data_IF_064090102630
#
_entry.id   IF_064090102630
#
_cell.length_a   1.000
_cell.length_b   1.000
_cell.length_c   1.000
_cell.angle_alpha   90.00
_cell.angle_beta   90.00
_cell.angle_gamma   90.00
#
_symmetry.space_group_name_H-M   'P 1'
#
loop_
_entity.id
_entity.type
_entity.pdbx_description
1 polymer ?
#
# COMPACT_ATOMS: atom_id res chain seq x y z
N UNK A 1 5.51 6.90 -28.85
CA UNK A 1 4.39 6.32 -28.78
C UNK A 1 4.06 6.33 -26.76
N UNK A 2 3.42 6.98 -26.56
CA UNK A 2 2.73 6.73 -24.99
C UNK A 2 2.24 4.95 -24.87
N UNK A 3 2.64 4.82 -23.38
CA UNK A 3 2.05 3.65 -22.78
C UNK A 3 0.42 3.79 -22.53
N UNK A 4 0.02 2.64 -22.72
CA UNK A 4 -1.65 2.39 -22.22
C UNK A 4 -1.89 2.62 -20.55
N UNK A 5 -2.71 3.75 -20.40
CA UNK A 5 -3.19 4.00 -19.13
C UNK A 5 -3.43 2.34 -18.29
N UNK A 6 -4.18 2.21 -17.31
CA UNK A 6 -4.74 1.19 -16.95
C UNK A 6 -6.30 0.98 -16.68
N UNK A 7 -6.67 0.00 -17.28
CA UNK A 7 -8.14 0.00 -17.43
C UNK A 7 -8.13 0.22 -15.55
N UNK A 8 -10.08 0.59 -15.61
CA UNK A 8 -10.74 0.67 -13.97
C UNK A 8 -10.71 -1.02 -13.22
N UNK A 9 -10.73 -1.85 -13.94
CA UNK A 9 -10.54 -3.05 -13.34
C UNK A 9 -8.86 -3.56 -13.23
N UNK A 10 -8.50 -2.73 -13.86
CA UNK A 10 -6.77 -3.05 -13.16
C UNK A 10 -6.27 -2.00 -12.84
N UNK A 11 -6.75 -0.73 -12.08
CA UNK A 11 -6.65 -0.58 -10.60
C UNK A 11 -7.14 -1.06 -9.57
N UNK A 12 -8.23 -1.92 -9.70
CA UNK A 12 -9.09 -2.59 -8.41
C UNK A 12 -8.31 -3.66 -8.08
N UNK A 13 -7.51 -4.18 -9.32
CA UNK A 13 -7.09 -5.57 -9.45
C UNK A 13 -5.58 -4.89 -8.45
N UNK A 14 -4.88 -3.83 -8.75
CA UNK A 14 -3.88 -3.62 -8.57
C UNK A 14 -4.11 -2.97 -7.00
N UNK A 15 -5.49 -2.53 -6.37
CA UNK A 15 -5.22 -1.70 -5.69
C UNK A 15 -5.94 -3.08 -4.30
N UNK A 16 -6.33 -4.45 -4.59
CA UNK A 16 -6.84 -5.26 -3.80
C UNK A 16 -5.13 -5.68 -3.85
N UNK A 17 -4.62 -6.04 -4.10
CA UNK A 17 -2.91 -7.10 -4.25
C UNK A 17 -2.29 -5.93 -2.92
N UNK A 18 -2.39 -4.60 -3.48
CA UNK A 18 -1.73 -3.51 -2.57
C UNK A 18 -1.75 -3.26 -1.36
N UNK A 19 -2.85 -3.43 -0.88
CA UNK A 19 -3.99 -4.02 0.32
C UNK A 19 -3.69 -5.21 0.93
N UNK A 20 -3.48 -6.29 0.46
CA UNK A 20 -2.86 -7.49 0.66
C UNK A 20 -1.46 -7.24 1.61
N UNK A 21 -0.93 -7.10 0.88
CA UNK A 21 0.90 -6.64 0.94
C UNK A 21 0.88 -5.66 1.99
N UNK A 22 0.27 -4.64 1.87
CA UNK A 22 0.54 -3.49 3.26
C UNK A 22 -0.76 -4.12 4.83
N UNK A 23 -1.06 -5.08 4.43
CA UNK A 23 -1.54 -6.26 5.61
C UNK A 23 -0.57 -7.11 6.24
N UNK A 24 -0.14 -7.55 5.28
CA UNK A 24 1.10 -8.99 5.63
C UNK A 24 2.27 -7.76 5.99
N UNK A 25 2.87 -6.67 5.81
CA UNK A 25 3.87 -5.86 5.88
C UNK A 25 3.60 -5.64 7.37
N UNK A 26 2.08 -5.32 8.15
CA UNK A 26 1.85 -4.53 9.45
C UNK A 26 2.21 -5.93 9.88
N UNK A 27 1.39 -6.98 9.94
CA UNK A 27 1.27 -8.19 10.45
C UNK A 27 2.96 -8.61 11.05
N UNK A 28 3.50 -9.07 10.02
CA UNK A 28 5.42 -9.32 10.06
C UNK A 28 5.46 -8.13 11.14
N UNK A 29 5.20 -7.10 10.87
CA UNK A 29 6.10 -5.77 11.79
C UNK A 29 5.74 -6.10 12.92
N UNK A 30 4.27 -6.18 13.92
CA UNK A 30 3.95 -6.30 15.08
C UNK A 30 4.01 -7.54 15.62
N UNK A 31 4.78 -9.01 14.65
CA UNK A 31 5.21 -9.99 15.47
C UNK A 31 6.82 -10.04 15.37
N UNK A 32 7.11 -9.10 14.45
CA UNK A 32 8.60 -8.85 15.20
C UNK A 32 8.96 -7.76 16.52
N UNK A 33 7.88 -6.94 16.14
CA UNK A 33 7.82 -6.57 17.60
C UNK A 33 7.19 -6.96 18.71
N UNK A 34 6.87 -8.25 18.51
CA UNK A 34 6.81 -9.18 20.27
C UNK A 34 7.72 -9.48 19.84
N UNK A 35 8.78 -10.36 19.30
CA UNK A 35 9.72 -11.43 19.28
C UNK A 35 10.70 -10.47 19.92
N UNK A 36 11.25 -9.45 19.42
CA UNK A 36 12.69 -8.18 19.63
C UNK A 36 12.35 -7.12 20.42
N UNK A 37 13.27 -6.72 21.03
CA UNK A 37 13.30 -5.10 21.38
C UNK A 37 12.98 -4.19 20.82
N UNK A 38 11.54 -2.94 21.25
CA UNK A 38 11.25 -2.21 20.12
C UNK A 38 12.61 -1.01 19.62
N UNK A 39 14.09 -1.33 20.61
CA UNK A 39 15.33 -0.28 20.84
C UNK A 39 16.39 -1.54 20.08
N UNK A 40 17.45 -0.65 19.82
CA UNK A 40 18.50 -1.10 19.19
C UNK A 40 18.77 -2.31 17.82
N UNK A 41 19.56 -2.47 17.69
CA UNK A 41 20.03 -3.62 16.48
C UNK A 41 19.10 -4.42 15.88
N UNK A 42 18.09 -4.96 17.03
CA UNK A 42 17.28 -5.98 16.63
C UNK A 42 15.49 -5.62 16.36
N UNK A 43 15.41 -3.85 16.48
CA UNK A 43 14.83 -3.56 16.40
C UNK A 43 14.31 -3.25 15.11
N UNK A 44 15.75 -2.74 14.29
CA UNK A 44 15.66 -2.87 12.63
C UNK A 44 14.70 -3.31 11.78
N UNK A 45 15.13 -4.55 11.59
CA UNK A 45 13.75 -5.18 10.70
C UNK A 45 12.69 -4.94 11.05
N UNK A 46 11.84 -4.79 12.50
CA UNK A 46 10.27 -4.22 12.70
C UNK A 46 10.21 -2.55 11.63
N UNK A 47 11.22 -1.89 12.06
CA UNK A 47 11.27 -0.63 11.44
C UNK A 47 11.32 -0.55 10.23
N UNK A 48 11.87 -1.37 9.47
CA UNK A 48 12.15 -1.73 7.98
C UNK A 48 11.03 -1.60 7.13
N UNK A 49 9.88 -2.61 8.32
CA UNK A 49 8.72 -3.17 7.80
C UNK A 49 7.55 -2.13 7.68
N UNK A 50 8.01 -1.58 8.75
CA UNK A 50 6.74 -0.20 9.06
C UNK A 50 7.30 1.25 7.83
N UNK A 51 8.68 0.85 7.97
CA UNK A 51 8.89 2.34 6.53
C UNK A 51 8.66 1.36 4.62
N UNK A 52 8.95 0.52 4.42
CA UNK A 52 7.94 -0.42 3.54
C UNK A 52 6.49 0.29 3.72
N UNK A 53 5.91 0.01 4.49
CA UNK A 53 4.53 0.21 4.85
C UNK A 53 4.16 1.37 4.38
N UNK A 54 4.73 2.44 4.80
CA UNK A 54 4.61 3.96 4.14
C UNK A 54 4.87 4.24 3.31
N UNK A 55 6.00 3.39 2.81
CA UNK A 55 6.22 4.33 1.39
C UNK A 55 4.99 3.32 0.15
N UNK A 56 4.44 2.21 0.87
CA UNK A 56 3.34 1.76 -0.05
C UNK A 56 1.77 2.80 0.35
N UNK A 57 1.80 3.42 1.55
CA UNK A 57 0.76 4.30 1.59
C UNK A 57 1.10 5.36 0.53
N UNK A 58 1.96 6.13 0.57
CA UNK A 58 2.27 7.12 -0.71
C UNK A 58 2.23 6.64 -2.07
N UNK A 59 2.61 5.25 -1.65
CA UNK A 59 2.43 4.73 -3.64
C UNK A 59 0.52 4.65 -3.90
N UNK A 60 -0.16 4.23 -2.87
CA UNK A 60 -1.17 4.68 -2.70
C UNK A 60 -2.18 5.07 -3.55
N UNK A 61 -1.82 6.34 -2.34
CA UNK A 61 -2.45 7.95 -2.27
C UNK A 61 -1.77 8.66 -4.34
N UNK A 62 -0.65 7.92 -4.73
CA UNK A 62 -0.37 8.50 -6.25
C UNK A 62 -1.24 7.97 -7.06
N UNK A 63 -1.86 6.30 -6.69
CA UNK A 63 -2.77 5.71 -7.38
C UNK A 63 -4.10 5.72 -7.62
N UNK A 64 -4.39 6.36 -6.14
CA UNK A 64 -5.60 7.04 -6.11
C UNK A 64 -5.80 8.60 -7.18
N UNK A 65 -4.99 9.29 -6.61
CA UNK A 65 -5.18 10.18 -7.83
C UNK A 65 -4.81 10.44 -9.22
N UNK A 66 -3.95 9.45 -9.82
CA UNK A 66 -4.25 9.17 -11.10
C UNK A 66 -5.56 8.43 -11.22
N UNK A 67 -5.96 7.62 -10.35
CA UNK A 67 -7.56 6.90 -10.80
C UNK A 67 -8.23 7.93 -10.93
N UNK A 68 -8.18 9.17 -10.17
CA UNK A 68 -9.28 9.87 -10.70
C UNK A 68 -9.36 11.30 -11.79
N UNK A 69 -7.98 10.95 -12.48
CA UNK A 69 -7.55 11.95 -13.50
C UNK A 69 -8.12 10.66 -14.84
N UNK A 70 -7.84 9.19 -14.60
CA UNK A 70 -7.79 8.82 -15.65
C UNK A 70 -9.29 8.20 -15.80
N UNK A 71 -9.89 8.02 -14.55
CA UNK A 71 -11.48 7.69 -15.42
C UNK A 71 -12.29 8.14 -14.15
N UNK A 72 -12.36 9.56 -14.48
CA UNK A 72 -13.20 10.41 -13.38
C UNK A 72 -14.86 10.29 -13.30
N UNK A 73 -15.28 9.08 -13.83
CA UNK A 73 -16.84 8.96 -13.28
C UNK A 73 -16.76 7.53 -12.69
N UNK A 74 -15.61 6.99 -12.78
CA UNK A 74 -15.87 5.76 -11.95
C UNK A 74 -15.19 5.57 -10.90
N UNK A 75 -14.01 6.49 -10.72
CA UNK A 75 -12.84 6.75 -9.72
C UNK A 75 -14.04 6.96 -8.08
N UNK A 76 -13.85 6.10 -7.54
CA UNK A 76 -14.26 5.83 -5.96
C UNK A 76 -13.01 6.24 -5.39
N UNK A 77 -13.25 6.73 -4.17
CA UNK A 77 -12.29 6.54 -2.50
C UNK A 77 -11.83 5.31 -2.62
N UNK A 78 -12.70 4.22 -2.89
CA UNK A 78 -12.35 2.52 -2.32
C UNK A 78 -11.18 2.02 -3.01
N UNK A 79 -11.39 1.94 -4.05
CA UNK A 79 -10.29 1.46 -4.95
C UNK A 79 -8.86 1.07 -4.29
N UNK A 80 -8.51 2.05 -3.93
CA UNK A 80 -7.05 2.30 -2.83
C UNK A 80 -6.72 2.52 -1.80
N UNK A 81 -8.06 3.01 -1.19
CA UNK A 81 -8.43 3.78 0.01
C UNK A 81 -8.28 2.15 0.99
N UNK A 82 -8.99 1.26 0.43
CA UNK A 82 -9.05 -0.37 1.51
C UNK A 82 -7.48 -0.52 1.82
N UNK A 83 -6.74 -0.17 0.73
CA UNK A 83 -5.41 -0.76 1.65
C UNK A 83 -4.58 -0.14 2.69
N UNK A 84 -5.74 1.40 3.34
CA UNK A 84 -5.31 1.70 4.25
C UNK A 84 -5.92 2.10 5.52
N UNK A 85 -7.21 0.92 5.20
CA UNK A 85 -8.07 0.69 6.44
C UNK A 85 -7.31 -0.38 7.57
#
# INVERSE_FOLDING_TARGET
MTKPRLTFEEHDQLGMRLAAIRHELHILSIQLLNAYPKTGRESEPAKKLEEARQVLDVALDRLEDRLYEEHPRQATTDVYSRGRQ
#
